data_IF_580325663384
#
_entry.id   IF_580325663384
#
_cell.length_a   1.000
_cell.length_b   1.000
_cell.length_c   1.000
_cell.angle_alpha   90.00
_cell.angle_beta   90.00
_cell.angle_gamma   90.00
#
_symmetry.space_group_name_H-M   'P 1'
#
loop_
_entity.id
_entity.type
_entity.pdbx_description
1 polymer ?
#
# COMPACT_ATOMS: atom_id res chain seq x y z
N UNK A 1 -23.16 -7.88 -15.85
CA UNK A 1 -21.96 -7.16 -15.96
C UNK A 1 -21.61 -6.35 -14.86
N UNK A 2 -22.24 -5.93 -14.11
CA UNK A 2 -21.80 -5.05 -12.22
C UNK A 2 -21.35 -6.19 -11.60
N UNK A 3 -21.49 -7.72 -11.49
CA UNK A 3 -21.36 -8.46 -10.70
C UNK A 3 -20.16 -8.76 -10.65
N UNK A 4 -19.75 -9.37 -12.56
CA UNK A 4 -18.87 -9.68 -12.51
C UNK A 4 -17.70 -8.86 -12.26
N UNK A 5 -17.70 -7.26 -12.39
CA UNK A 5 -16.92 -6.05 -11.90
C UNK A 5 -16.60 -5.44 -10.08
N UNK A 6 -17.43 -6.49 -9.67
CA UNK A 6 -17.56 -6.32 -8.03
C UNK A 6 -16.41 -7.58 -7.98
N UNK A 7 -16.82 -8.82 -8.15
CA UNK A 7 -15.82 -9.69 -7.79
C UNK A 7 -14.31 -9.62 -8.43
N UNK A 8 -14.13 -9.08 -9.46
CA UNK A 8 -13.36 -8.24 -9.70
C UNK A 8 -12.10 -7.26 -8.99
N UNK A 9 -13.14 -6.63 -8.59
CA UNK A 9 -12.88 -5.59 -7.63
C UNK A 9 -12.17 -6.32 -6.15
N UNK A 10 -13.07 -7.35 -5.73
CA UNK A 10 -12.67 -7.80 -4.61
C UNK A 10 -11.34 -8.68 -4.76
N UNK A 11 -11.03 -9.37 -5.85
CA UNK A 11 -9.96 -10.01 -6.48
C UNK A 11 -8.55 -8.96 -6.22
N UNK A 12 -9.11 -8.24 -7.19
CA UNK A 12 -7.31 -6.75 -7.52
C UNK A 12 -7.04 -6.70 -6.09
N UNK A 13 -8.78 -5.83 -4.46
CA UNK A 13 -7.93 -5.14 -4.16
C UNK A 13 -7.57 -6.56 -2.72
N UNK A 14 -7.38 -7.65 -3.07
CA UNK A 14 -7.48 -8.80 -1.77
C UNK A 14 -5.65 -8.08 -1.99
N UNK A 15 -5.45 -8.18 -3.27
CA UNK A 15 -3.45 -8.32 -3.46
C UNK A 15 -2.96 -7.05 -2.68
N UNK A 16 -2.80 -5.86 -2.64
CA UNK A 16 -2.56 -4.62 -1.76
C UNK A 16 -2.95 -5.02 -0.47
N UNK A 17 -3.83 -5.32 -0.28
CA UNK A 17 -4.01 -5.81 1.20
C UNK A 17 -3.48 -6.97 1.62
N UNK A 18 -3.35 -7.85 1.21
CA UNK A 18 -2.51 -9.15 1.64
C UNK A 18 -1.33 -8.69 1.66
N UNK A 19 -0.39 -7.75 1.21
CA UNK A 19 1.07 -7.25 0.99
C UNK A 19 1.17 -6.59 2.44
N UNK A 20 -0.08 -5.53 2.64
CA UNK A 20 0.09 -4.34 3.21
C UNK A 20 0.05 -5.06 5.00
N UNK A 21 -1.07 -6.06 4.80
CA UNK A 21 -1.30 -6.88 5.74
C UNK A 21 0.15 -7.54 6.48
N UNK A 22 0.58 -7.86 5.86
CA UNK A 22 1.30 -9.03 5.68
C UNK A 22 2.90 -8.11 6.42
N UNK A 23 3.01 -7.22 5.51
CA UNK A 23 4.13 -6.33 6.06
C UNK A 23 3.65 -5.85 7.51
N UNK A 24 2.36 -5.53 7.75
CA UNK A 24 2.25 -4.75 9.05
C UNK A 24 2.38 -6.06 10.28
N UNK A 25 2.58 -7.16 9.84
CA UNK A 25 2.33 -8.28 10.81
C UNK A 25 3.64 -8.73 11.27
N UNK A 26 4.40 -8.22 10.67
CA UNK A 26 5.86 -8.12 10.84
C UNK A 26 6.63 -7.01 11.92
N UNK A 27 5.57 -6.10 12.33
CA UNK A 27 6.48 -5.07 13.17
C UNK A 27 6.89 -5.72 14.38
N UNK A 28 6.24 -6.16 14.97
CA UNK A 28 6.63 -6.44 16.32
C UNK A 28 8.22 -7.54 16.37
N UNK A 29 8.39 -8.45 15.50
CA UNK A 29 9.81 -8.95 15.12
C UNK A 29 10.90 -7.75 14.90
N UNK A 30 10.37 -7.35 13.60
CA UNK A 30 11.31 -5.81 13.48
C UNK A 30 11.47 -5.07 14.78
N UNK A 31 10.81 -4.47 15.57
CA UNK A 31 11.22 -3.78 16.87
C UNK A 31 12.32 -4.24 17.15
N UNK A 32 12.61 -5.39 17.42
CA UNK A 32 13.30 -6.60 18.29
C UNK A 32 14.69 -6.38 17.73
N UNK A 33 14.77 -6.56 16.20
CA UNK A 33 16.16 -5.97 15.48
C UNK A 33 17.14 -4.54 15.92
N UNK A 34 18.51 -5.32 15.76
CA UNK A 34 19.02 -3.86 15.73
C UNK A 34 19.14 -3.55 14.67
N UNK A 35 19.82 -2.04 14.39
CA UNK A 35 19.97 -1.32 12.98
C UNK A 35 20.34 -1.78 11.77
N UNK A 36 21.06 -2.36 11.82
CA UNK A 36 22.17 -3.76 10.68
C UNK A 36 20.77 -4.39 10.09
N UNK A 37 20.43 -5.24 11.45
CA UNK A 37 19.50 -6.47 10.92
C UNK A 37 17.97 -5.88 10.16
N UNK A 38 17.51 -4.21 10.62
CA UNK A 38 16.51 -4.15 10.03
C UNK A 38 17.14 -3.62 8.95
N UNK A 39 17.91 -3.03 8.52
CA UNK A 39 18.55 -2.68 7.19
C UNK A 39 17.92 -3.60 5.65
N UNK A 40 18.99 -4.84 6.78
CA UNK A 40 19.82 -5.88 5.78
C UNK A 40 18.26 -6.58 5.25
N UNK A 41 17.21 -6.65 6.35
CA UNK A 41 15.70 -7.30 5.95
C UNK A 41 14.99 -6.64 4.94
N UNK A 42 15.14 -5.56 4.75
CA UNK A 42 14.30 -4.65 3.37
C UNK A 42 14.61 -4.77 2.25
N UNK A 43 15.76 -5.44 1.92
CA UNK A 43 15.94 -5.76 0.68
C UNK A 43 14.92 -7.02 0.52
N UNK A 44 14.14 -7.95 1.10
CA UNK A 44 13.61 -9.13 0.74
C UNK A 44 11.84 -8.75 0.28
N UNK A 45 11.56 -7.61 0.23
CA UNK A 45 10.47 -6.77 0.12
C UNK A 45 10.81 -6.58 -1.72
N UNK A 46 11.65 -6.30 -1.99
CA UNK A 46 11.85 -6.05 -3.58
C UNK A 46 12.51 -7.83 -4.35
N UNK A 47 12.11 -7.81 -5.64
CA UNK A 47 11.00 -7.06 -6.34
C UNK A 47 9.65 -7.35 -6.02
N UNK A 48 9.14 -7.76 -5.67
CA UNK A 48 7.74 -8.86 -5.61
C UNK A 48 6.99 -7.56 -4.87
N UNK A 49 6.92 -6.71 -4.06
CA UNK A 49 6.13 -5.64 -3.42
C UNK A 49 6.35 -4.55 -4.27
N UNK A 50 7.09 -4.49 -5.11
CA UNK A 50 6.97 -3.35 -6.13
C UNK A 50 6.03 -3.96 -7.26
N UNK A 51 6.02 -5.20 -7.62
CA UNK A 51 5.09 -5.69 -8.70
C UNK A 51 3.83 -5.30 -8.47
N UNK A 52 3.66 -6.38 -7.14
CA UNK A 52 2.32 -6.40 -6.51
C UNK A 52 1.77 -4.99 -6.30
N UNK A 53 2.73 -4.03 -5.95
CA UNK A 53 2.10 -2.90 -5.68
C UNK A 53 1.31 -2.42 -6.78
N UNK A 54 1.83 -2.62 -8.24
CA UNK A 54 0.99 -2.10 -9.25
C UNK A 54 -0.39 -2.26 -9.39
N UNK A 55 -1.22 -3.36 -8.37
CA UNK A 55 -2.16 -3.75 -7.98
C UNK A 55 -3.43 -2.65 -7.37
N UNK A 56 -2.28 -2.18 -6.60
CA UNK A 56 -3.15 -0.48 -5.57
C UNK A 56 -3.70 0.66 -6.54
N UNK A 57 -2.84 1.00 -7.74
CA UNK A 57 -3.68 1.96 -8.59
C UNK A 57 -4.86 1.30 -9.21
N UNK A 58 -4.29 -0.17 -10.14
CA UNK A 58 -5.70 -1.06 -10.74
C UNK A 58 -6.88 -0.96 -9.86
N UNK A 59 -6.58 -1.40 -9.02
CA UNK A 59 -8.24 -1.52 -7.67
C UNK A 59 -8.85 -0.36 -7.14
N UNK A 60 -8.26 1.20 -7.55
CA UNK A 60 -8.64 2.00 -7.33
C UNK A 60 -9.40 2.28 -9.22
N UNK A 61 -9.00 2.57 -10.16
CA UNK A 61 -9.69 2.34 -11.23
C UNK A 61 -10.94 1.41 -11.39
N UNK A 62 -10.84 0.27 -10.90
CA UNK A 62 -11.92 -1.13 -10.94
C UNK A 62 -13.13 -0.56 -10.29
N UNK A 63 -12.57 0.04 -8.93
CA UNK A 63 -13.55 0.18 -8.00
C UNK A 63 -14.10 1.50 -8.19
N UNK A 64 -13.43 2.99 -8.42
CA UNK A 64 -14.33 3.94 -9.13
C UNK A 64 -15.34 3.00 -10.20
N UNK A 65 -15.06 2.39 -11.32
CA UNK A 65 -16.08 1.96 -12.00
C UNK A 65 -17.30 1.29 -11.36
N UNK A 66 -17.01 0.65 -10.25
CA UNK A 66 -17.93 0.18 -9.44
C UNK A 66 -18.90 0.93 -8.87
N UNK A 67 -18.63 2.11 -8.55
CA UNK A 67 -19.03 3.34 -7.71
C UNK A 67 -19.98 4.23 -9.15
N UNK A 68 -18.91 3.95 -10.21
CA UNK A 68 -20.07 5.08 -11.16
C UNK A 68 -21.09 4.29 -12.11
N UNK A 69 -20.70 2.92 -12.24
CA UNK A 69 -22.13 1.92 -12.50
C UNK A 69 -23.29 1.93 -11.29
N UNK A 70 -23.01 1.61 -10.21
CA UNK A 70 -23.98 1.80 -9.40
C UNK A 70 -24.55 2.75 -8.89
N UNK A 71 -24.11 4.03 -9.21
CA UNK A 71 -24.38 5.08 -8.54
C UNK A 71 -25.94 5.20 -10.06
N UNK A 72 -25.86 4.61 -11.14
CA UNK A 72 -26.65 4.70 -11.85
C UNK A 72 -28.34 4.08 -11.34
N UNK A 73 -28.20 3.42 -10.30
CA UNK A 73 -29.75 2.68 -9.64
C UNK A 73 -29.81 2.91 -7.82
N UNK A 74 -28.44 3.71 -7.16
CA UNK A 74 -28.76 3.60 -6.07
C UNK A 74 -27.37 4.42 -5.35
N UNK A 75 -27.54 4.90 -4.49
CA UNK A 75 -26.38 5.69 -3.67
C UNK A 75 -25.10 4.39 -3.24
N UNK A 76 -24.36 3.89 -3.61
CA UNK A 76 -23.22 2.99 -3.62
C UNK A 76 -22.24 3.31 -2.29
N UNK A 77 -22.59 3.63 -0.99
CA UNK A 77 -21.73 4.14 0.52
C UNK A 77 -21.02 3.37 0.48
N UNK A 78 -20.69 1.89 0.49
CA UNK A 78 -19.92 1.30 0.72
C UNK A 78 -18.76 1.13 -0.83
N UNK A 79 -18.72 0.85 -1.66
CA UNK A 79 -18.22 1.40 -2.92
C UNK A 79 -16.96 2.39 -2.62
N UNK A 80 -17.80 3.29 -2.30
CA UNK A 80 -17.35 5.00 -2.18
C UNK A 80 -16.19 4.70 -0.89
N UNK A 81 -16.75 4.22 0.30
CA UNK A 81 -16.08 3.77 1.41
C UNK A 81 -14.53 2.68 0.58
N UNK A 82 -14.74 2.26 0.06
CA UNK A 82 -13.94 1.55 -0.29
C UNK A 82 -12.76 2.22 -1.26
N UNK A 83 -13.13 3.08 -2.09
CA UNK A 83 -12.77 4.34 -2.99
C UNK A 83 -11.76 5.16 -2.25
N UNK A 84 -12.55 5.64 -1.18
CA UNK A 84 -11.69 6.42 -0.12
C UNK A 84 -10.77 6.08 0.18
N UNK A 85 -11.17 4.92 0.81
CA UNK A 85 -9.60 4.00 1.99
C UNK A 85 -8.76 3.68 0.56
N UNK A 86 -8.95 3.14 -0.70
CA UNK A 86 -7.81 3.16 -1.65
C UNK A 86 -7.04 4.59 -1.80
N UNK A 87 -8.14 5.34 -2.03
CA UNK A 87 -7.42 6.85 -2.05
C UNK A 87 -6.22 7.19 -1.19
N UNK A 88 -6.98 7.07 -0.14
CA UNK A 88 -5.89 7.35 1.45
C UNK A 88 -4.93 6.75 1.52
N UNK A 89 -5.05 5.11 1.42
CA UNK A 89 -4.20 4.62 1.05
C UNK A 89 -2.96 4.97 0.57
N UNK A 90 -2.88 5.24 -1.05
CA UNK A 90 -1.81 5.93 -2.34
C UNK A 90 -2.02 7.47 -1.22
N UNK A 91 -2.35 8.14 -0.89
CA UNK A 91 -1.77 8.75 -0.81
C UNK A 91 -1.12 8.90 0.58
N UNK A 92 -1.43 7.81 1.63
CA UNK A 92 0.45 7.77 2.38
C UNK A 92 1.18 7.14 2.04
N UNK A 93 1.35 6.65 0.74
CA UNK A 93 2.62 5.67 0.44
C UNK A 93 3.06 6.85 -0.73
N UNK A 94 2.76 8.04 -1.05
CA UNK A 94 3.51 9.14 -1.97
C UNK A 94 3.93 10.30 -0.68
N UNK A 95 3.14 10.34 0.05
CA UNK A 95 3.36 11.36 1.27
C UNK A 95 4.26 11.05 2.30
N UNK A 96 3.85 9.81 2.74
CA UNK A 96 4.68 9.18 3.81
C UNK A 96 5.76 8.13 3.72
N UNK A 97 5.67 6.98 2.94
CA UNK A 97 6.52 5.51 2.90
C UNK A 97 7.44 5.89 1.69
N UNK A 98 7.00 6.41 0.80
CA UNK A 98 8.18 7.09 -0.29
C UNK A 98 9.31 7.85 -0.42
N UNK A 99 8.88 8.60 0.43
CA UNK A 99 10.14 9.61 1.19
C UNK A 99 11.26 9.22 2.19
N UNK A 100 10.54 7.94 2.83
CA UNK A 100 11.36 7.40 3.86
C UNK A 100 12.23 6.45 2.43
N UNK A 101 11.70 5.40 2.00
CA UNK A 101 12.22 4.49 0.93
C UNK A 101 13.48 5.18 -0.06
N UNK A 102 13.72 6.56 -0.22
CA UNK A 102 14.48 6.94 -1.05
C UNK A 102 15.41 7.24 0.25
N UNK A 103 15.47 7.30 1.53
CA UNK A 103 15.85 7.22 2.82
C UNK A 103 17.14 5.72 2.71
N UNK A 104 16.18 4.98 2.45
CA UNK A 104 16.67 3.34 2.77
C UNK A 104 17.61 2.83 2.13
N UNK A 105 17.23 3.50 0.49
CA UNK A 105 17.46 2.81 -0.65
C UNK A 105 19.28 3.83 -0.76
N UNK A 106 19.27 4.67 -0.36
CA UNK A 106 20.82 5.71 -0.39
C UNK A 106 21.84 4.74 -0.81
N UNK A 107 21.93 4.09 -0.56
CA UNK A 107 22.84 2.37 -0.76
C UNK A 107 22.56 1.44 -1.81
N UNK A 108 21.67 1.34 -2.31
CA UNK A 108 20.92 0.30 -3.12
C UNK A 108 21.71 0.77 -4.44
N UNK A 109 22.64 -0.55 -5.47
CA UNK A 109 22.56 0.01 -6.72
C UNK A 109 21.83 -0.36 -7.12
N UNK A 110 20.47 0.83 -6.99
CA UNK A 110 19.28 1.02 -8.23
C UNK A 110 19.70 0.83 -9.52
N UNK A 111 19.70 0.09 -10.64
CA UNK A 111 19.82 0.31 -11.92
C UNK A 111 18.27 0.52 -12.70
N UNK A 112 18.35 0.59 -13.90
CA UNK A 112 16.74 1.24 -14.28
C UNK A 112 15.60 2.35 -13.97
N UNK A 113 14.67 1.98 -14.02
CA UNK A 113 13.71 2.88 -14.13
C UNK A 113 13.11 2.97 -12.15
N UNK A 114 13.77 2.00 -11.63
CA UNK A 114 13.48 2.48 -10.12
C UNK A 114 14.49 3.69 -9.85
N UNK A 115 15.47 4.18 -10.53
CA UNK A 115 16.78 4.77 -10.07
C UNK A 115 15.69 6.54 -10.01
N UNK A 116 15.21 6.35 -10.56
CA UNK A 116 14.58 8.19 -10.55
C UNK A 116 13.63 8.13 -9.73
N UNK A 117 12.97 7.04 -9.53
CA UNK A 117 11.69 6.51 -8.58
C UNK A 117 12.17 7.29 -6.93
N UNK A 118 13.39 6.84 -7.08
CA UNK A 118 14.24 6.72 -5.48
C UNK A 118 14.82 7.14 -5.35
N UNK A 119 15.55 8.39 -6.19
CA UNK A 119 16.33 9.28 -6.34
C UNK A 119 15.96 10.35 -4.74
N UNK A 120 17.06 10.61 -3.92
CA UNK A 120 16.73 11.17 -2.83
C UNK A 120 18.09 11.74 -2.01
N UNK A 121 18.35 12.80 -2.11
CA UNK A 121 19.57 13.63 -1.01
C UNK A 121 19.70 12.43 0.02
N UNK A 122 21.41 12.83 0.50
CA UNK A 122 21.50 12.18 1.56
C UNK A 122 21.30 12.86 3.14
N UNK A 123 19.92 11.65 3.76
CA UNK A 123 20.27 12.18 5.02
C UNK A 123 20.85 12.74 5.74
N UNK A 124 21.26 13.77 6.13
CA UNK A 124 22.21 13.95 7.48
C UNK A 124 21.71 12.88 8.21
N UNK A 125 22.74 12.95 9.34
CA UNK A 125 22.44 11.57 10.29
C UNK A 125 20.96 12.04 10.83
N UNK A 126 19.87 11.29 10.91
CA UNK A 126 18.60 11.08 11.72
C UNK A 126 18.42 10.00 12.52
N UNK A 127 17.80 10.10 13.01
CA UNK A 127 17.70 8.70 14.12
C UNK A 127 17.14 7.63 13.68
N UNK A 128 17.86 6.76 13.01
CA UNK A 128 17.36 6.04 12.47
C UNK A 128 15.89 4.91 12.85
N UNK A 129 15.96 4.90 14.17
CA UNK A 129 14.17 4.89 14.86
C UNK A 129 13.29 5.56 14.45
N UNK A 130 13.47 7.32 14.44
CA UNK A 130 12.40 7.74 13.68
C UNK A 130 12.06 7.61 12.69
N UNK A 131 13.17 7.20 11.70
CA UNK A 131 12.53 6.86 10.31
C UNK A 131 12.25 5.25 10.68
N UNK A 132 12.32 4.67 10.56
CA UNK A 132 11.98 2.90 11.20
C UNK A 132 10.69 3.02 11.59
N UNK A 133 10.19 4.03 12.56
CA UNK A 133 9.13 4.46 12.90
C UNK A 133 7.75 4.57 12.06
N UNK A 134 8.15 6.38 11.35
CA UNK A 134 7.77 6.38 10.34
C UNK A 134 7.52 5.68 9.07
N UNK A 135 8.06 4.89 8.88
CA UNK A 135 8.04 3.79 7.63
C UNK A 135 6.87 2.90 8.74
N UNK A 136 7.15 2.09 9.23
CA UNK A 136 6.68 1.39 9.61
C UNK A 136 5.04 1.76 9.97
N UNK A 137 4.93 2.39 10.34
CA UNK A 137 3.43 3.05 11.27
C UNK A 137 2.90 3.46 10.02
N UNK A 138 3.49 4.18 8.94
CA UNK A 138 2.67 4.53 7.14
C UNK A 138 2.41 3.13 6.73
N UNK A 139 3.45 2.00 6.89
CA UNK A 139 2.75 1.18 6.09
C UNK A 139 1.30 0.26 7.36
N UNK A 140 1.52 0.13 8.72
CA UNK A 140 0.77 -0.18 9.31
C UNK A 140 -0.89 0.92 9.01
N UNK A 141 -1.01 1.73 8.84
CA UNK A 141 -2.06 2.56 8.18
C UNK A 141 -2.54 2.41 6.55
N UNK A 142 -1.60 1.74 6.10
CA UNK A 142 -1.73 1.46 4.84
C UNK A 142 -2.64 0.07 4.49
N UNK A 143 -2.09 -0.91 5.71
CA UNK A 143 -2.76 -2.38 5.87
C UNK A 143 -4.50 -2.24 6.60
N UNK A 144 -4.47 -0.99 7.85
CA UNK A 144 -6.02 -0.46 7.80
C UNK A 144 -6.72 0.02 7.12
N UNK A 145 -6.57 1.11 5.87
CA UNK A 145 -6.93 1.12 4.49
C UNK A 145 -7.01 0.33 3.67
N UNK A 146 -6.69 -0.45 3.13
CA UNK A 146 -6.71 -1.43 2.63
C UNK A 146 -7.68 -2.83 3.17
N UNK A 147 -7.50 -3.10 4.43
CA UNK A 147 -8.28 -4.22 4.99
C UNK A 147 -10.04 -3.19 4.97
N UNK A 148 -10.30 -1.99 5.37
CA UNK A 148 -11.08 -1.35 5.28
C UNK A 148 -12.10 -1.69 4.18
N UNK A 149 -11.68 -1.02 2.14
CA UNK A 149 -11.62 -1.15 1.37
C UNK A 149 -12.06 -2.59 0.94
N UNK A 150 -11.09 -3.95 1.71
CA UNK A 150 -11.13 -4.83 1.15
C UNK A 150 -12.99 -5.04 1.60
N UNK A 151 -13.07 -5.32 2.80
CA UNK A 151 -14.59 -5.72 3.69
C UNK A 151 -15.52 -5.15 3.25
N UNK A 152 -15.62 -3.09 3.05
CA UNK A 152 -16.80 -2.65 2.63
C UNK A 152 -17.13 -3.50 0.84
N UNK A 153 -15.72 -3.84 -0.29
CA UNK A 153 -16.14 -4.88 -0.93
C UNK A 153 -16.68 -6.21 -1.04
N UNK A 154 -16.33 -7.01 -0.13
CA UNK A 154 -16.83 -8.33 0.55
C UNK A 154 -18.37 -7.98 0.38
N UNK A 155 -18.33 -6.94 1.54
CA UNK A 155 -19.91 -6.57 1.77
C UNK A 155 -20.91 -6.19 0.65
N UNK A 156 -20.24 -5.07 -0.53
CA UNK A 156 -20.87 -4.26 -1.15
C UNK A 156 -21.27 -5.74 -2.50
N UNK A 157 -20.03 -6.49 -2.78
CA UNK A 157 -20.16 -7.66 -3.57
C UNK A 157 -21.66 -8.19 -3.44
N UNK A 158 -22.41 -8.63 -1.96
CA UNK A 158 -23.32 -9.24 -1.69
C UNK A 158 -24.92 -8.87 -1.64
N UNK A 159 -25.05 -7.14 -2.16
CA UNK A 159 -26.16 -6.59 -1.83
C UNK A 159 -26.29 -6.50 -3.53
#
# INVERSE_FOLDING_TARGET
MIHALKILAVIVTSIPMGLSLAHALELPGKYRLDRDSYLAMQSVYYPGFTVGGAAEPLSILIVLAVVLMQSQIAVPWLAVLALISLIVMHAIFWTVTQPVNRFWLTGANLSGLGASIFAGAPAAERDWMVLRDRWEYSHLARAVCAAIAFVALVIDSTL
#
